data_IF_128563418777
#
_entry.id   IF_128563418777
#
_cell.length_a   1.000
_cell.length_b   1.000
_cell.length_c   1.000
_cell.angle_alpha   90.00
_cell.angle_beta   90.00
_cell.angle_gamma   90.00
#
_symmetry.space_group_name_H-M   'P 1'
#
loop_
_entity.id
_entity.type
_entity.pdbx_description
1 polymer ?
#
# COMPACT_ATOMS: atom_id res chain seq x y z
N UNK A 1 25.78 7.42 9.55
CA UNK A 1 25.62 8.23 9.09
C UNK A 1 27.22 9.46 8.00
N UNK A 2 27.90 9.83 9.29
CA UNK A 2 28.18 10.75 8.52
C UNK A 2 29.46 10.35 7.44
N UNK A 3 29.57 8.85 7.10
CA UNK A 3 30.25 8.39 6.40
C UNK A 3 29.33 8.69 5.27
N UNK A 4 28.08 7.78 4.81
CA UNK A 4 27.59 8.20 3.90
C UNK A 4 28.00 9.79 3.39
N UNK A 5 27.70 10.63 3.97
CA UNK A 5 27.84 11.97 3.03
C UNK A 5 29.46 12.27 2.56
N UNK A 6 30.69 11.58 3.16
CA UNK A 6 31.81 11.33 2.68
C UNK A 6 31.60 10.47 1.38
N UNK A 7 31.26 9.37 1.08
CA UNK A 7 31.57 8.64 0.03
C UNK A 7 30.49 9.16 -0.85
N UNK A 8 29.13 9.77 -0.96
CA UNK A 8 28.44 9.84 -1.63
C UNK A 8 29.00 11.15 -2.33
N UNK A 9 29.78 12.26 -1.32
CA UNK A 9 30.73 13.30 -1.90
C UNK A 9 31.65 13.11 -3.10
N UNK A 10 32.27 12.06 -2.58
CA UNK A 10 33.04 10.96 -3.58
C UNK A 10 32.97 10.40 -4.94
N UNK A 11 32.14 9.98 -4.60
CA UNK A 11 31.33 9.39 -5.94
C UNK A 11 30.48 10.39 -6.81
N UNK A 12 30.23 11.31 -6.38
CA UNK A 12 29.77 12.66 -7.20
C UNK A 12 30.93 13.87 -7.81
N UNK A 13 31.81 13.34 -7.67
CA UNK A 13 33.12 13.88 -7.89
C UNK A 13 33.38 13.20 -9.53
N UNK A 14 33.59 11.69 -9.63
CA UNK A 14 33.16 10.86 -10.99
C UNK A 14 31.91 10.93 -12.21
N UNK A 15 30.85 10.46 -11.17
CA UNK A 15 29.15 10.43 -11.22
C UNK A 15 28.92 11.88 -11.30
N UNK A 16 27.80 11.57 -12.56
CA UNK A 16 26.55 12.32 -12.33
C UNK A 16 25.43 12.68 -11.13
N UNK A 17 25.12 13.33 -10.87
CA UNK A 17 23.80 13.57 -9.60
C UNK A 17 23.24 12.95 -10.18
N UNK A 18 22.35 11.70 -9.54
CA UNK A 18 21.88 10.66 -9.90
C UNK A 18 20.02 11.29 -9.62
N UNK A 19 19.03 11.25 -10.52
CA UNK A 19 17.57 11.70 -10.32
C UNK A 19 16.60 11.34 -8.94
N UNK A 20 15.74 11.79 -8.92
CA UNK A 20 15.04 11.33 -8.10
C UNK A 20 13.71 10.18 -8.23
N UNK A 21 13.42 9.90 -8.91
CA UNK A 21 12.66 9.04 -9.42
C UNK A 21 12.27 7.64 -7.98
N UNK A 22 13.15 7.41 -7.47
CA UNK A 22 13.00 6.31 -6.63
C UNK A 22 13.10 6.67 -5.32
N UNK A 23 13.17 8.23 -4.96
CA UNK A 23 12.85 8.84 -3.58
C UNK A 23 12.44 7.64 -2.56
N UNK A 24 10.93 7.95 -3.11
CA UNK A 24 10.36 7.03 -1.74
C UNK A 24 10.41 5.74 -1.51
N UNK A 25 10.49 5.30 -2.64
CA UNK A 25 11.23 3.67 -2.97
C UNK A 25 12.25 3.61 -1.58
N UNK A 26 13.79 4.43 -1.94
CA UNK A 26 14.66 3.87 -1.24
C UNK A 26 13.99 4.23 0.62
N UNK A 27 13.39 5.29 0.86
CA UNK A 27 12.86 5.76 1.96
C UNK A 27 12.10 4.86 2.66
N UNK A 28 11.33 4.50 1.82
CA UNK A 28 10.71 2.89 2.58
C UNK A 28 11.32 1.75 2.49
N UNK A 29 13.00 1.54 2.44
CA UNK A 29 13.22 0.40 2.73
C UNK A 29 14.59 0.85 4.03
N UNK A 30 13.87 1.96 4.46
CA UNK A 30 15.02 2.54 5.75
C UNK A 30 14.06 2.98 6.74
N UNK A 31 13.79 1.55 7.32
CA UNK A 31 12.62 1.98 9.20
C UNK A 31 13.10 2.57 9.85
N UNK A 32 14.24 2.76 10.13
CA UNK A 32 14.88 4.12 11.05
C UNK A 32 15.36 5.60 10.34
N UNK A 33 14.52 6.05 9.30
CA UNK A 33 14.95 7.08 8.13
C UNK A 33 15.28 8.34 9.13
N UNK A 34 13.61 8.24 9.79
CA UNK A 34 13.44 9.12 10.14
C UNK A 34 14.52 9.44 11.76
N UNK A 35 14.93 8.86 11.96
CA UNK A 35 16.42 8.84 12.82
C UNK A 35 18.12 9.53 12.49
N UNK A 36 17.57 9.27 10.98
CA UNK A 36 18.78 10.23 10.11
C UNK A 36 19.14 11.89 10.67
N UNK A 37 20.09 12.15 10.84
CA UNK A 37 20.00 13.87 11.03
C UNK A 37 19.48 14.31 9.45
N UNK A 38 18.63 15.42 9.16
CA UNK A 38 18.18 15.84 8.21
C UNK A 38 19.04 16.20 7.16
N UNK A 39 19.99 16.98 7.64
CA UNK A 39 21.28 17.02 6.42
C UNK A 39 21.72 16.29 6.12
N UNK A 40 21.63 14.99 6.47
CA UNK A 40 22.01 13.58 6.05
C UNK A 40 21.25 13.01 4.99
N UNK A 41 20.00 13.07 5.07
CA UNK A 41 19.04 12.42 4.75
C UNK A 41 19.15 12.09 3.31
N UNK A 42 19.51 12.95 2.83
CA UNK A 42 19.96 13.03 0.89
C UNK A 42 20.95 12.27 1.16
N UNK A 43 21.79 11.97 1.45
CA UNK A 43 23.04 11.36 1.55
C UNK A 43 23.19 10.00 1.26
N UNK A 44 21.62 9.17 2.46
CA UNK A 44 21.55 8.20 3.11
C UNK A 44 20.73 7.99 1.77
N UNK A 45 20.00 8.79 1.47
CA UNK A 45 19.36 8.23 0.05
C UNK A 45 20.16 8.15 -1.59
N UNK A 46 20.61 8.90 -1.80
CA UNK A 46 21.46 9.30 -3.11
C UNK A 46 22.94 7.84 -3.03
N UNK A 47 23.38 7.57 -1.34
CA UNK A 47 23.88 6.25 -1.32
C UNK A 47 23.55 4.75 -1.32
N UNK A 48 22.01 4.53 -1.03
CA UNK A 48 21.16 3.63 -1.80
C UNK A 48 21.14 3.78 -3.01
N UNK A 49 21.32 4.64 -3.68
CA UNK A 49 21.06 4.65 -5.11
C UNK A 49 22.02 4.78 -6.02
N UNK A 50 23.25 5.03 -5.51
CA UNK A 50 24.59 4.79 -5.86
C UNK A 50 25.21 3.51 -6.00
N UNK A 51 24.10 2.76 -4.80
CA UNK A 51 24.56 1.02 -4.48
C UNK A 51 25.92 1.24 -3.88
N UNK A 52 25.85 2.13 -3.01
CA UNK A 52 27.38 2.42 -1.98
C UNK A 52 27.37 1.98 -1.07
N UNK A 53 25.43 1.70 -0.31
CA UNK A 53 25.53 1.69 1.07
C UNK A 53 24.11 0.65 1.08
N UNK A 54 23.82 -0.15 1.60
CA UNK A 54 22.44 -0.81 1.51
C UNK A 54 22.03 -1.39 3.03
N UNK A 55 22.45 -0.40 4.33
CA UNK A 55 22.11 -0.58 5.51
C UNK A 55 22.07 -2.43 6.18
N UNK A 56 21.60 -2.98 6.82
CA UNK A 56 20.68 -4.15 7.06
C UNK A 56 19.88 -4.46 8.03
N UNK A 57 18.95 -5.62 7.84
CA UNK A 57 17.51 -5.94 8.51
C UNK A 57 16.68 -5.05 8.02
N UNK A 58 17.01 -4.09 7.09
CA UNK A 58 15.20 -2.88 6.20
C UNK A 58 15.60 -1.72 7.58
N UNK A 59 17.10 -1.93 8.11
CA UNK A 59 17.12 -0.30 8.97
C UNK A 59 18.92 0.20 8.16
N UNK A 60 19.06 1.59 7.88
CA UNK A 60 20.22 2.05 7.64
C UNK A 60 21.16 2.60 9.06
N UNK A 61 20.92 2.13 10.71
CA UNK A 61 21.41 2.39 11.60
C UNK A 61 22.34 3.72 11.39
N UNK A 62 21.87 4.40 11.24
CA UNK A 62 22.40 6.43 11.18
C UNK A 62 23.62 6.69 12.13
N UNK A 63 23.21 6.04 13.81
CA UNK A 63 23.80 6.54 14.76
C UNK A 63 24.91 5.07 15.00
N UNK A 64 24.88 4.15 14.03
CA UNK A 64 26.08 2.64 14.32
C UNK A 64 27.14 2.90 13.71
N UNK A 65 28.10 2.29 14.28
CA UNK A 65 29.65 2.07 13.68
C UNK A 65 29.59 0.99 12.53
N UNK A 66 30.39 1.51 11.53
CA UNK A 66 31.15 0.38 10.71
C UNK A 66 32.00 -0.04 11.37
N UNK A 67 31.62 -1.35 11.08
CA UNK A 67 32.80 -2.63 11.08
C UNK A 67 34.07 -2.56 9.93
N UNK A 68 35.23 -2.79 10.35
CA UNK A 68 36.05 -2.78 9.29
C UNK A 68 35.49 -3.53 7.70
N UNK A 69 34.66 -4.08 7.71
CA UNK A 69 34.27 -5.09 6.73
C UNK A 69 33.28 -4.26 5.82
N UNK A 70 32.18 -3.52 6.20
CA UNK A 70 31.92 -2.80 6.10
C UNK A 70 32.16 -1.58 5.56
N UNK A 71 32.89 -1.14 5.98
CA UNK A 71 34.01 0.32 5.75
C UNK A 71 34.61 -0.16 4.66
N UNK A 72 35.44 -1.16 4.34
CA UNK A 72 36.17 -2.05 3.11
C UNK A 72 35.33 -2.36 1.82
N UNK A 73 33.71 -2.36 1.90
CA UNK A 73 33.35 -3.02 1.22
C UNK A 73 32.40 -1.52 0.92
N UNK A 74 32.21 -0.22 1.24
CA UNK A 74 31.87 0.56 0.61
C UNK A 74 33.26 1.04 0.19
N UNK A 75 34.46 1.29 0.05
CA UNK A 75 35.52 1.83 -0.64
C UNK A 75 35.93 1.08 -1.35
N UNK A 76 35.30 -0.56 -1.43
CA UNK A 76 35.98 -1.10 -2.56
C UNK A 76 34.40 -0.56 -3.83
N UNK A 77 33.23 -0.02 -3.71
CA UNK A 77 31.93 -0.07 -4.37
C UNK A 77 32.53 1.62 -4.43
N UNK A 78 32.89 2.27 -4.25
CA UNK A 78 33.70 3.72 -4.63
C UNK A 78 34.46 3.59 -5.54
N UNK A 79 35.74 2.87 -5.27
CA UNK A 79 37.02 2.20 -6.37
C UNK A 79 36.30 1.58 -7.50
N UNK A 80 35.76 0.63 -7.46
CA UNK A 80 34.97 -0.27 -8.51
C UNK A 80 33.70 -0.46 -8.79
N UNK A 81 33.05 0.48 -9.46
CA UNK A 81 31.37 0.87 -10.08
C UNK A 81 30.62 -0.68 -10.22
N UNK A 82 31.51 -1.83 -10.78
CA UNK A 82 30.44 -3.01 -10.99
C UNK A 82 30.16 -3.59 -9.59
N UNK A 83 30.99 -3.07 -8.68
CA UNK A 83 30.45 -4.06 -7.03
C UNK A 83 29.67 -3.04 -6.42
N UNK A 84 28.87 -1.85 -7.11
CA UNK A 84 27.89 -1.36 -6.79
C UNK A 84 26.98 -1.93 -6.93
N UNK A 85 25.61 -1.51 -5.17
CA UNK A 85 24.77 -2.67 -6.06
C UNK A 85 23.00 -1.47 -5.86
N UNK A 86 22.66 -0.69 -6.73
CA UNK A 86 22.00 0.07 -6.95
C UNK A 86 20.58 -0.50 -6.46
N UNK A 87 20.36 0.38 -5.54
CA UNK A 87 18.44 0.00 -4.94
C UNK A 87 17.67 0.81 -6.18
N UNK A 88 16.79 -0.13 -6.35
CA UNK A 88 15.44 0.27 -7.38
C UNK A 88 14.89 -1.01 -7.36
N UNK A 89 13.17 -0.41 -7.38
CA UNK A 89 12.41 -1.64 -7.22
C UNK A 89 12.53 -2.36 -8.47
N UNK A 90 12.00 -3.54 -7.89
CA UNK A 90 11.48 -4.63 -8.93
C UNK A 90 10.35 -4.17 -9.96
N UNK A 91 10.22 -5.03 -10.93
CA UNK A 91 8.67 -5.09 -11.73
C UNK A 91 7.59 -5.21 -10.36
N UNK A 92 7.48 -6.25 -9.67
CA UNK A 92 6.62 -6.37 -9.09
C UNK A 92 6.17 -5.77 -7.69
N UNK A 93 7.58 -4.59 -7.42
CA UNK A 93 7.29 -3.15 -6.49
C UNK A 93 6.94 -2.30 -6.64
N UNK A 94 6.07 -1.93 -8.21
CA UNK A 94 5.73 -1.05 -8.63
C UNK A 94 3.87 -1.11 -8.84
N UNK A 95 3.26 -0.05 -8.51
CA UNK A 95 2.19 -0.09 -9.02
C UNK A 95 2.16 1.40 -9.52
N UNK A 96 1.39 1.87 -10.65
CA UNK A 96 1.04 2.66 -11.60
C UNK A 96 -0.14 3.58 -11.43
N UNK A 97 0.17 4.77 -11.18
CA UNK A 97 -1.76 5.33 -10.97
C UNK A 97 -1.32 6.69 -11.68
N UNK A 98 -2.49 6.85 -12.00
CA UNK A 98 -3.05 8.55 -12.72
C UNK A 98 -3.78 9.34 -11.70
N UNK A 99 -2.53 10.61 -11.54
CA UNK A 99 -3.36 11.70 -10.40
C UNK A 99 -4.31 12.16 -11.64
N UNK A 100 -5.08 13.71 -10.54
CA UNK A 100 -6.14 14.14 -10.80
C UNK A 100 -6.04 14.78 -12.36
N UNK A 101 -5.00 14.88 -12.96
CA UNK A 101 -3.90 15.29 -14.17
C UNK A 101 -3.93 14.53 -14.91
N UNK A 102 -3.64 13.29 -14.49
CA UNK A 102 -3.41 12.66 -15.54
C UNK A 102 -1.54 12.45 -16.27
N UNK A 103 -0.67 12.65 -14.78
CA UNK A 103 0.30 12.29 -14.72
C UNK A 103 0.59 10.93 -13.93
N UNK A 104 1.13 10.40 -14.47
CA UNK A 104 2.01 9.24 -13.29
C UNK A 104 2.54 9.25 -12.43
N UNK A 105 1.44 8.44 -11.29
CA UNK A 105 2.29 8.40 -9.79
C UNK A 105 2.23 6.95 -9.39
N UNK A 106 3.57 6.51 -8.95
CA UNK A 106 4.10 5.23 -8.86
C UNK A 106 4.06 5.11 -7.26
N UNK A 107 3.44 3.95 -6.68
CA UNK A 107 3.40 3.45 -5.33
C UNK A 107 4.50 2.38 -5.25
N UNK A 108 4.85 2.11 -4.37
CA UNK A 108 6.49 1.02 -3.91
C UNK A 108 5.94 0.83 -2.61
N UNK A 109 6.20 -0.27 -2.36
CA UNK A 109 6.37 -0.99 -0.59
C UNK A 109 6.61 -0.16 0.37
N UNK A 110 5.72 -0.58 1.36
CA UNK A 110 5.95 0.79 2.59
C UNK A 110 6.58 -0.25 3.58
N UNK A 111 6.74 0.57 4.73
CA UNK A 111 7.10 -0.51 5.71
C UNK A 111 6.19 -1.47 6.40
N UNK A 112 5.06 -1.35 6.03
CA UNK A 112 4.17 -2.73 6.31
C UNK A 112 3.45 -3.53 5.08
N UNK A 113 4.88 -4.15 4.60
CA UNK A 113 4.66 -4.78 3.22
C UNK A 113 2.85 -5.65 2.93
N UNK A 114 2.03 -5.63 3.68
CA UNK A 114 1.05 -6.15 3.37
C UNK A 114 -0.03 -5.18 2.79
N UNK A 115 0.05 -3.75 3.26
CA UNK A 115 -0.74 -3.12 2.82
C UNK A 115 -0.55 -3.17 0.85
N UNK A 116 0.79 -3.18 0.34
CA UNK A 116 1.46 -3.14 -0.74
C UNK A 116 1.24 -4.52 -1.74
N UNK A 117 0.96 -5.27 -0.60
CA UNK A 117 0.69 -7.00 -1.35
C UNK A 117 -0.78 -6.63 -1.84
N UNK A 118 -1.94 -6.27 -0.86
CA UNK A 118 -3.15 -6.14 -0.86
C UNK A 118 -3.47 -5.16 -2.21
N UNK A 119 -3.19 -4.05 -2.29
CA UNK A 119 -2.95 -2.82 -3.20
C UNK A 119 -2.33 -4.21 -4.85
N UNK A 120 -1.70 -4.32 -4.82
CA UNK A 120 -1.28 -5.35 -5.83
C UNK A 120 -2.00 -6.09 -6.33
N UNK A 121 -3.17 -6.49 -5.21
CA UNK A 121 -3.76 -7.92 -5.61
C UNK A 121 -5.27 -7.38 -6.15
N UNK A 122 -5.60 -6.28 -5.34
CA UNK A 122 -6.38 -5.35 -5.93
C UNK A 122 -6.50 -4.82 -7.17
N UNK A 123 -5.04 -4.25 -7.75
CA UNK A 123 -4.53 -4.33 -9.20
C UNK A 123 -4.75 -5.48 -9.82
N UNK A 124 -4.23 -6.71 -9.63
CA UNK A 124 -4.28 -7.79 -10.74
C UNK A 124 -5.51 -8.41 -10.95
N UNK A 125 -6.52 -7.92 -9.64
CA UNK A 125 -8.11 -8.31 -9.57
C UNK A 125 -9.25 -7.16 -10.45
N UNK A 126 -8.39 -6.54 -11.12
CA UNK A 126 -9.43 -5.36 -11.64
C UNK A 126 -10.66 -5.74 -12.86
N UNK A 127 -9.79 -6.62 -13.64
CA UNK A 127 -10.54 -7.71 -14.83
C UNK A 127 -11.28 -8.10 -14.43
N UNK A 128 -11.70 -8.38 -13.29
CA UNK A 128 -12.74 -9.72 -12.35
C UNK A 128 -14.12 -8.52 -12.71
N UNK A 129 -13.95 -7.54 -12.12
CA UNK A 129 -15.06 -6.55 -12.02
C UNK A 129 -15.78 -6.56 -13.26
N UNK A 130 -17.01 -6.21 -13.10
CA UNK A 130 -18.19 -6.16 -14.85
C UNK A 130 -18.31 -5.24 -14.97
N UNK A 131 -18.37 -4.28 -13.43
CA UNK A 131 -18.52 -2.38 -13.76
C UNK A 131 -17.09 -2.01 -14.03
N UNK A 132 -17.19 -0.94 -14.06
CA UNK A 132 -15.90 0.32 -13.80
C UNK A 132 -15.44 0.21 -12.62
N UNK A 133 -13.95 -0.02 -12.58
CA UNK A 133 -13.35 0.60 -11.17
C UNK A 133 -12.57 1.48 -11.23
N UNK A 134 -12.33 2.67 -10.59
CA UNK A 134 -11.50 3.41 -10.77
C UNK A 134 -10.76 3.29 -9.24
N UNK A 135 -9.56 3.12 -9.51
CA UNK A 135 -8.21 2.24 -9.03
C UNK A 135 -7.31 3.49 -8.89
N UNK A 136 -7.20 3.96 -7.68
CA UNK A 136 -5.97 5.63 -7.74
C UNK A 136 -5.72 5.55 -6.48
N UNK A 137 -4.54 5.93 -5.65
CA UNK A 137 -4.40 6.80 -4.71
C UNK A 137 -4.64 8.21 -4.68
N UNK A 138 -4.93 8.29 -3.58
CA UNK A 138 -5.44 9.92 -2.97
C UNK A 138 -4.04 10.80 -2.92
N UNK A 139 -4.29 12.22 -3.10
CA UNK A 139 -3.22 13.22 -3.64
C UNK A 139 -2.36 13.65 -2.19
N UNK A 140 -2.98 13.31 -1.41
CA UNK A 140 -2.39 13.06 0.18
C UNK A 140 -1.17 12.21 0.24
N UNK A 141 -1.33 10.69 -0.81
CA UNK A 141 -0.91 9.67 -0.73
C UNK A 141 -0.97 8.35 0.29
N UNK A 142 -2.13 8.82 1.34
CA UNK A 142 -2.24 7.95 2.40
C UNK A 142 -3.52 6.88 2.16
N UNK A 143 -4.31 6.84 1.74
CA UNK A 143 -4.72 6.11 0.85
C UNK A 143 -5.36 5.79 -0.66
N UNK A 144 -5.39 4.35 -0.83
CA UNK A 144 -5.36 3.46 -2.00
C UNK A 144 -6.80 3.08 -1.94
N UNK A 145 -7.62 3.63 -3.39
CA UNK A 145 -8.80 3.50 -3.04
C UNK A 145 -9.02 2.71 -4.61
N UNK A 146 -10.30 2.00 -4.62
CA UNK A 146 -10.91 0.89 -5.56
C UNK A 146 -12.26 1.53 -5.81
N UNK A 147 -12.88 2.49 -6.28
CA UNK A 147 -14.48 3.11 -6.39
C UNK A 147 -14.97 2.51 -7.41
N UNK A 148 -16.06 1.88 -7.10
CA UNK A 148 -16.85 1.20 -8.41
C UNK A 148 -18.00 1.91 -8.92
N UNK A 149 -17.94 1.51 -10.19
CA UNK A 149 -19.30 2.07 -10.32
C UNK A 149 -19.94 1.32 -11.81
N UNK A 150 -21.04 1.41 -11.98
CA UNK A 150 -21.65 1.03 -12.96
C UNK A 150 -21.35 0.76 -14.27
N UNK A 151 -20.10 1.99 -14.99
CA UNK A 151 -19.45 2.10 -15.84
C UNK A 151 -18.61 2.91 -16.03
N UNK A 152 -17.95 3.39 -17.10
CA UNK A 152 -17.24 4.76 -16.87
C UNK A 152 -17.79 5.81 -17.12
N UNK A 153 -19.04 5.86 -17.92
CA UNK A 153 -20.02 7.37 -18.17
C UNK A 153 -20.30 7.30 -16.63
N UNK A 154 -20.68 6.56 -15.75
CA UNK A 154 -21.28 6.95 -14.14
C UNK A 154 -20.04 8.03 -13.58
N UNK A 155 -19.20 7.36 -13.70
CA UNK A 155 -17.65 7.75 -13.04
C UNK A 155 -17.35 9.25 -13.31
N UNK A 156 -17.65 9.29 -14.98
CA UNK A 156 -16.98 10.53 -15.96
C UNK A 156 -18.46 11.31 -15.37
N UNK A 157 -19.40 10.90 -15.30
CA UNK A 157 -21.15 12.17 -15.12
C UNK A 157 -20.97 12.83 -13.11
N UNK A 158 -20.30 11.39 -12.63
CA UNK A 158 -19.95 12.14 -11.09
C UNK A 158 -19.00 11.37 -10.52
N UNK A 159 -18.13 11.34 -9.92
CA UNK A 159 -17.29 10.51 -8.85
C UNK A 159 -17.97 10.40 -7.90
N UNK A 160 -18.73 11.28 -7.29
CA UNK A 160 -19.36 10.67 -6.04
C UNK A 160 -20.71 9.53 -6.38
N UNK A 161 -21.22 9.32 -7.46
CA UNK A 161 -22.01 7.88 -7.69
C UNK A 161 -21.46 7.05 -7.40
N UNK A 162 -20.55 6.37 -6.44
CA UNK A 162 -20.38 5.13 -6.34
C UNK A 162 -21.11 4.27 -6.07
N UNK A 163 -21.12 2.82 -6.80
CA UNK A 163 -21.48 1.98 -5.84
C UNK A 163 -20.80 1.72 -4.44
N UNK A 164 -19.48 1.10 -5.10
CA UNK A 164 -19.08 0.74 -3.34
C UNK A 164 -17.62 1.19 -3.26
N UNK A 165 -17.07 1.05 -2.36
CA UNK A 165 -15.93 1.71 -2.22
C UNK A 165 -14.68 0.24 -1.27
N UNK A 166 -13.64 -0.02 -2.23
CA UNK A 166 -12.47 -0.77 -0.85
C UNK A 166 -11.26 0.16 -0.79
N UNK A 167 -11.25 -0.03 0.76
CA UNK A 167 -9.97 1.59 0.58
C UNK A 167 -9.06 0.98 1.43
N UNK A 168 -8.01 1.35 1.38
CA UNK A 168 -6.29 0.71 2.09
C UNK A 168 -5.65 1.82 3.02
N UNK A 169 -5.62 1.52 4.17
CA UNK A 169 -4.89 2.64 4.60
C UNK A 169 -3.57 2.53 4.51
N UNK A 170 -3.15 3.02 3.49
CA UNK A 170 -1.41 2.87 2.88
C UNK A 170 -0.36 3.36 3.81
N UNK A 171 -0.65 4.68 3.91
CA UNK A 171 0.67 5.49 4.77
C UNK A 171 -0.43 6.55 6.03
N UNK A 172 -1.11 5.98 6.57
CA UNK A 172 -1.82 6.20 7.59
C UNK A 172 -1.50 5.73 8.82
N UNK A 173 -1.38 6.87 9.58
CA UNK A 173 -0.70 6.73 10.68
C UNK A 173 -1.60 6.58 11.85
N UNK A 174 -1.28 4.91 12.99
CA UNK A 174 -2.53 4.86 13.94
C UNK A 174 -3.89 5.23 13.42
N UNK A 175 -4.09 4.18 11.96
CA UNK A 175 -5.60 3.71 11.78
C UNK A 175 -5.85 2.65 12.34
N UNK A 176 -7.33 2.88 12.72
CA UNK A 176 -7.84 1.62 13.60
C UNK A 176 -8.21 0.17 13.09
N UNK A 177 -8.66 0.79 11.34
CA UNK A 177 -8.85 -0.37 10.44
C UNK A 177 -7.75 -0.18 9.34
N UNK A 178 -7.18 -1.13 8.46
CA UNK A 178 -6.05 -1.27 7.54
C UNK A 178 -7.08 -1.31 5.74
N UNK A 179 -8.13 -1.93 6.24
CA UNK A 179 -9.00 -2.24 4.87
C UNK A 179 -10.73 -1.74 5.09
N UNK A 180 -11.03 -0.88 4.53
CA UNK A 180 -12.74 -0.63 4.61
C UNK A 180 -13.12 -1.46 3.41
N UNK A 181 -14.14 -1.84 3.32
CA UNK A 181 -15.00 -2.09 2.10
C UNK A 181 -16.45 -1.07 2.56
N UNK A 182 -17.15 -0.50 1.69
CA UNK A 182 -18.43 0.12 2.01
C UNK A 182 -19.18 0.10 0.13
N UNK A 183 -20.27 -0.40 0.51
CA UNK A 183 -21.30 -0.54 -0.42
C UNK A 183 -22.75 0.29 -0.01
N UNK A 184 -22.82 1.05 -1.03
CA UNK A 184 -24.04 2.28 -0.79
C UNK A 184 -24.96 1.53 -2.14
N UNK A 185 -24.88 0.42 -3.05
CA UNK A 185 -26.19 0.39 -3.35
C UNK A 185 -25.95 -1.33 -3.45
N UNK A 186 -26.10 -2.79 -2.80
CA UNK A 186 -26.08 -3.53 -2.86
C UNK A 186 -26.46 -4.72 -3.62
N UNK A 187 -27.66 -3.98 -4.42
CA UNK A 187 -27.69 -4.75 -5.63
C UNK A 187 -27.11 -4.97 -7.08
N UNK A 188 -26.73 -3.47 -7.27
CA UNK A 188 -25.97 -3.41 -8.12
C UNK A 188 -24.60 -3.69 -7.54
N UNK A 189 -24.30 -3.81 -6.52
CA UNK A 189 -23.02 -4.55 -6.43
C UNK A 189 -22.47 -5.78 -6.56
N UNK A 190 -24.02 -6.68 -6.27
CA UNK A 190 -24.03 -8.21 -6.00
C UNK A 190 -24.17 -8.47 -7.54
N UNK A 191 -24.27 -7.59 -8.78
CA UNK A 191 -24.17 -8.06 -10.05
C UNK A 191 -23.11 -8.15 -10.36
N UNK A 192 -22.39 -6.13 -10.09
CA UNK A 192 -20.89 -6.44 -10.91
C UNK A 192 -19.96 -6.68 -10.01
N UNK A 193 -19.40 -6.48 -8.63
CA UNK A 193 -18.33 -6.41 -8.31
C UNK A 193 -17.94 -7.73 -7.55
N UNK A 194 -18.63 -8.83 -7.17
CA UNK A 194 -18.79 -10.14 -6.32
C UNK A 194 -17.50 -10.42 -6.18
N UNK A 195 -16.77 -10.94 -7.84
CA UNK A 195 -15.47 -11.44 -8.43
C UNK A 195 -14.93 -10.33 -8.28
N UNK A 196 -14.28 -9.16 -8.02
CA UNK A 196 -13.75 -8.29 -7.84
C UNK A 196 -13.06 -8.69 -6.26
N UNK A 197 -14.32 -8.38 -5.91
CA UNK A 197 -14.05 -8.16 -3.74
C UNK A 197 -13.29 -9.70 -3.64
N UNK A 198 -13.65 -10.66 -3.87
CA UNK A 198 -13.63 -11.82 -3.34
C UNK A 198 -12.06 -12.68 -3.86
N UNK A 199 -11.67 -11.57 -4.94
CA UNK A 199 -9.91 -11.81 -5.50
C UNK A 199 -9.04 -10.96 -4.21
N UNK A 200 -9.67 -10.40 -4.11
CA UNK A 200 -9.08 -9.53 -2.56
C UNK A 200 -9.22 -9.70 -1.47
N UNK A 201 -10.62 -10.67 -1.05
CA UNK A 201 -10.08 -11.98 -0.28
C UNK A 201 -9.49 -12.45 -0.01
N UNK A 202 -9.43 -13.27 -0.79
CA UNK A 202 -8.33 -14.43 -1.10
C UNK A 202 -6.86 -14.39 -0.21
N UNK A 203 -6.31 -12.93 -0.66
CA UNK A 203 -5.07 -12.09 -0.22
C UNK A 203 -5.22 -11.55 1.11
N UNK A 204 -6.23 -11.06 1.28
CA UNK A 204 -6.80 -10.14 2.65
C UNK A 204 -6.50 -11.23 3.75
N UNK A 205 -7.33 -12.36 3.60
CA UNK A 205 -7.61 -13.69 4.89
C UNK A 205 -6.99 -15.06 4.46
N UNK A 206 -6.43 -14.91 3.28
CA UNK A 206 -5.61 -15.96 2.98
C UNK A 206 -6.62 -17.62 3.62
N UNK A 207 -6.08 -18.09 4.53
CA UNK A 207 -6.32 -19.61 4.69
C UNK A 207 -8.29 -19.65 4.80
N UNK A 208 -8.41 -18.41 5.81
CA UNK A 208 -10.19 -17.73 5.91
C UNK A 208 -10.87 -17.54 4.65
N UNK A 209 -10.32 -17.11 3.69
CA UNK A 209 -11.22 -16.15 3.04
C UNK A 209 -12.32 -16.71 2.41
N UNK A 210 -12.23 -18.62 2.29
CA UNK A 210 -13.79 -18.58 2.16
C UNK A 210 -14.80 -18.64 3.19
N UNK A 211 -14.19 -18.17 4.51
CA UNK A 211 -15.18 -17.84 5.60
C UNK A 211 -15.52 -16.18 5.72
N UNK A 212 -14.57 -15.40 5.01
CA UNK A 212 -14.87 -13.94 4.96
C UNK A 212 -16.04 -14.19 3.59
N UNK A 213 -15.99 -15.08 2.46
CA UNK A 213 -16.88 -14.53 1.78
C UNK A 213 -17.98 -14.85 1.73
N UNK A 214 -18.10 -16.01 2.50
CA UNK A 214 -19.14 -16.22 3.06
C UNK A 214 -20.22 -15.45 3.86
N UNK A 215 -19.72 -14.54 5.15
CA UNK A 215 -19.92 -13.76 5.39
C UNK A 215 -20.11 -12.88 5.09
N UNK A 216 -19.65 -12.02 3.72
CA UNK A 216 -19.60 -11.28 2.94
C UNK A 216 -20.83 -11.55 2.69
N UNK A 217 -21.41 -12.62 1.23
CA UNK A 217 -22.34 -12.82 0.87
C UNK A 217 -23.80 -13.07 1.88
N UNK A 218 -23.78 -13.36 2.68
CA UNK A 218 -24.98 -13.50 4.31
C UNK A 218 -25.24 -12.10 4.50
N UNK A 219 -24.07 -11.03 4.79
CA UNK A 219 -24.68 -9.85 4.99
C UNK A 219 -24.88 -8.96 3.79
N UNK A 220 -24.54 -9.36 2.27
CA UNK A 220 -25.29 -9.00 1.11
C UNK A 220 -26.71 -9.08 0.81
N UNK A 221 -27.31 -10.35 1.24
CA UNK A 221 -28.31 -10.79 1.47
C UNK A 221 -29.15 -10.64 2.40
N UNK A 222 -28.87 -10.22 3.25
CA UNK A 222 -28.87 -9.78 4.48
C UNK A 222 -30.26 -8.67 4.50
N UNK A 223 -31.65 -8.55 4.60
CA UNK A 223 -32.45 -7.39 4.72
C UNK A 223 -32.74 -6.68 6.15
N UNK A 224 -32.18 -5.12 6.55
CA UNK A 224 -32.07 -4.40 7.99
C UNK A 224 -33.33 -5.07 8.40
N UNK A 225 -33.40 -5.37 9.78
CA UNK A 225 -34.53 -5.37 10.32
C UNK A 225 -34.88 -4.74 11.81
N UNK A 226 -34.05 -4.15 11.92
CA UNK A 226 -33.88 -3.57 13.75
C UNK A 226 -34.57 -2.04 13.33
N UNK A 227 -35.28 -2.11 14.56
CA UNK A 227 -35.64 -0.85 15.00
C UNK A 227 -35.85 0.24 15.66
N UNK A 228 -34.25 -0.23 16.56
CA UNK A 228 -33.84 0.35 17.51
C UNK A 228 -32.74 1.20 16.95
N UNK A 229 -32.64 1.91 15.84
CA UNK A 229 -31.60 1.99 14.91
C UNK A 229 -29.82 2.21 15.14
N UNK A 230 -30.01 0.91 15.67
CA UNK A 230 -28.63 0.53 16.30
C UNK A 230 -28.27 -0.79 14.29
N UNK A 231 -26.98 -0.87 14.13
CA UNK A 231 -26.53 -1.41 13.04
C UNK A 231 -26.51 -2.76 13.78
N UNK A 232 -26.82 -3.65 12.51
CA UNK A 232 -26.60 -5.25 12.74
C UNK A 232 -24.94 -5.28 12.40
N UNK A 233 -24.14 -6.10 13.59
CA UNK A 233 -22.55 -6.19 13.28
C UNK A 233 -22.21 -7.47 13.72
N UNK A 234 -21.49 -7.92 12.48
CA UNK A 234 -20.60 -9.46 13.44
C UNK A 234 -18.95 -8.60 13.42
N UNK A 235 -19.00 -8.77 14.79
CA UNK A 235 -17.40 -8.50 15.15
C UNK A 235 -16.51 -10.05 15.02
N UNK A 236 -15.96 -10.82 14.62
CA UNK A 236 -14.92 -11.91 14.17
C UNK A 236 -13.43 -12.21 13.85
N UNK A 237 -13.17 -12.95 14.13
CA UNK A 237 -11.45 -12.71 13.86
C UNK A 237 -11.16 -14.09 12.61
N UNK A 238 -11.00 -13.41 11.64
CA UNK A 238 -10.09 -14.25 10.14
C UNK A 238 -8.93 -14.10 9.54
N UNK A 239 -7.86 -15.15 10.11
CA UNK A 239 -6.39 -14.79 9.65
C UNK A 239 -6.15 -14.05 10.62
N UNK A 240 -6.01 -14.43 11.76
CA UNK A 240 -5.44 -13.37 12.82
C UNK A 240 -5.78 -12.13 13.18
N UNK A 241 -6.68 -11.56 12.40
CA UNK A 241 -7.26 -9.77 12.47
C UNK A 241 -9.15 -9.88 12.60
N UNK A 242 -9.07 -9.11 13.56
CA UNK A 242 -10.40 -8.38 13.97
C UNK A 242 -11.20 -8.22 12.18
N UNK A 243 -12.39 -8.44 12.63
CA UNK A 243 -12.86 -8.21 11.28
C UNK A 243 -14.40 -7.69 11.55
N UNK A 244 -15.18 -6.28 10.78
CA UNK A 244 -16.27 -6.63 11.44
C UNK A 244 -17.39 -6.25 10.19
N UNK A 245 -18.17 -6.93 9.99
CA UNK A 245 -19.32 -6.86 9.30
C UNK A 245 -20.76 -6.24 9.95
N UNK A 246 -20.61 -5.37 9.27
CA UNK A 246 -21.71 -4.31 9.38
C UNK A 246 -23.00 -3.81 8.45
N UNK A 247 -23.93 -3.94 8.65
CA UNK A 247 -25.34 -3.60 8.03
C UNK A 247 -25.48 -2.11 8.67
N UNK A 248 -25.47 -1.59 8.21
CA UNK A 248 -26.00 0.31 8.42
C UNK A 248 -27.62 0.18 8.23
N UNK A 249 -28.60 -0.42 7.61
CA UNK A 249 -29.67 0.01 6.62
C UNK A 249 -30.16 -1.28 5.33
N UNK A 250 -30.71 -1.19 4.46
CA UNK A 250 -31.36 -2.10 3.79
C UNK A 250 -30.61 -2.10 2.41
N UNK A 251 -29.83 -0.96 2.18
CA UNK A 251 -28.94 -0.87 0.81
C UNK A 251 -27.35 -0.86 1.33
N UNK A 252 -27.16 -0.35 2.56
CA UNK A 252 -25.78 -0.09 3.40
C UNK A 252 -24.92 -1.38 3.85
N UNK A 253 -24.20 -1.60 3.24
CA UNK A 253 -22.91 -2.72 3.75
C UNK A 253 -21.69 -2.28 3.84
N UNK A 254 -21.02 -2.36 5.16
CA UNK A 254 -19.77 -1.93 5.17
C UNK A 254 -18.70 -3.75 5.70
N UNK A 255 -17.37 -3.77 5.65
CA UNK A 255 -16.15 -4.49 6.23
C UNK A 255 -15.40 -3.50 6.12
N UNK A 256 -14.98 -3.97 7.55
CA UNK A 256 -13.73 -3.35 8.45
C UNK A 256 -12.82 -4.09 8.74
N UNK A 257 -11.60 -4.04 8.08
CA UNK A 257 -10.63 -5.36 8.58
C UNK A 257 -9.19 -4.11 9.07
N UNK A 258 -8.83 -5.05 10.33
CA UNK A 258 -7.43 -4.69 11.03
C UNK A 258 -6.54 -5.26 10.57
N UNK A 259 -4.93 -4.51 10.35
CA UNK A 259 -3.77 -5.50 9.89
C UNK A 259 -3.75 -7.12 10.85
N UNK A 260 -2.67 -8.14 10.05
CA UNK A 260 -3.09 -9.11 10.55
C UNK A 260 -1.80 -8.80 11.64
N UNK A 261 -1.97 -9.63 13.42
CA UNK A 261 -1.32 -9.33 14.29
C UNK A 261 -1.99 -8.76 15.24
N UNK A 262 -2.47 -7.88 14.87
CA UNK A 262 -2.93 -6.41 15.45
C UNK A 262 -4.16 -7.10 16.59
N UNK A 263 -3.85 -6.89 17.60
CA UNK A 263 -5.09 -7.27 18.86
C UNK A 263 -6.07 -6.17 19.12
#
# INVERSE_FOLDING_TARGET
ELMVRIVVRTALKIDQKPDSLYDPYIIGRMSDYEEISDDLKQFAIDGYRLGLVQGSAGSFHPKGTLTRAEAATVIIRILDSTERRPTTPGEDEMISFLDSRGNPTVVYPGGVKELFTVAKATEAALPKAKGFVNFFIGSDGKYICANMYRDRASYERSIFGKTAQFAIAYNVKDTTYSYTLNVWDDEMYEELFPGFIREIFKTVFEEDAQKAIKLHDKYMTQRYSRTDGLNDYTTTRLNDRETDFIRQDDIGFSIKVKLKGLK
#
